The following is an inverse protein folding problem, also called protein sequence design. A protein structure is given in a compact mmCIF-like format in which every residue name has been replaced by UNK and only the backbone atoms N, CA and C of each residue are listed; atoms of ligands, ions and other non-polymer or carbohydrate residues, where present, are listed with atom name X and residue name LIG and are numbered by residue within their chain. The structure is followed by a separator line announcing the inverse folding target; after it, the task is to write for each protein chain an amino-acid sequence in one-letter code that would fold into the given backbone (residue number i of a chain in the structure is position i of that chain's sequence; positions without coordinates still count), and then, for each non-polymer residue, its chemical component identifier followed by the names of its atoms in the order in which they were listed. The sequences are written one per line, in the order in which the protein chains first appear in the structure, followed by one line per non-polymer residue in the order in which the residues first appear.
data_IF_045377078242
#
_entry.id   IF_045377078242
#
_cell.length_a   1.000
_cell.length_b   1.000
_cell.length_c   1.000
_cell.angle_alpha   90.00
_cell.angle_beta   90.00
_cell.angle_gamma   90.00
#
_symmetry.space_group_name_H-M   'P 1'
#
loop_
_entity.id
_entity.type
_entity.pdbx_description
1 polymer ?
#
# COMPACT_ATOMS: atom_id res chain seq x y z
N UNK A 1 15.88 -2.39 17.93
CA UNK A 1 14.85 -2.74 18.73
C UNK A 1 14.06 -2.02 17.79
N UNK A 2 12.92 -2.74 17.85
CA UNK A 2 11.63 -2.31 16.88
C UNK A 2 10.09 -2.08 17.93
N UNK A 3 10.03 -0.54 18.28
CA UNK A 3 9.02 0.36 19.14
C UNK A 3 8.05 -0.18 18.35
N UNK A 4 7.15 -0.32 19.46
CA UNK A 4 5.55 -0.54 18.95
C UNK A 4 4.91 0.53 19.13
N UNK A 5 5.35 1.83 20.44
CA UNK A 5 5.18 3.15 20.79
C UNK A 5 6.58 3.79 20.80
N UNK A 6 6.72 5.24 20.52
CA UNK A 6 7.71 5.88 20.71
C UNK A 6 6.67 7.42 21.06
N UNK A 7 7.19 8.00 21.96
CA UNK A 7 6.64 9.59 22.36
C UNK A 7 8.02 10.30 22.44
N UNK A 8 7.94 11.35 21.59
CA UNK A 8 9.41 12.31 21.74
C UNK A 8 8.30 13.53 22.27
N UNK A 9 9.10 14.29 22.73
CA UNK A 9 9.09 15.81 24.10
C UNK A 9 10.30 16.18 23.55
N UNK A 10 10.11 17.62 23.26
CA UNK A 10 11.18 18.46 23.16
C UNK A 10 11.75 18.41 24.59
N UNK A 11 13.15 18.92 24.10
CA UNK A 11 14.12 19.50 25.37
C UNK A 11 13.78 20.43 26.59
N UNK A 12 13.22 21.05 25.50
CA UNK A 12 12.53 22.62 25.82
C UNK A 12 12.03 23.53 24.74
N UNK A 13 11.23 23.97 25.46
CA UNK A 13 9.62 24.26 24.76
C UNK A 13 8.34 23.64 24.17
N UNK A 14 7.52 24.09 23.59
CA UNK A 14 6.78 23.40 23.18
C UNK A 14 6.63 22.91 21.65
N UNK A 15 6.34 21.75 20.93
CA UNK A 15 6.52 21.49 19.98
C UNK A 15 5.44 22.24 19.25
N UNK A 16 6.54 22.97 17.65
CA UNK A 16 5.89 23.53 16.73
C UNK A 16 4.88 22.58 15.69
N UNK A 17 3.95 22.44 16.49
CA UNK A 17 2.97 21.81 15.62
C UNK A 17 2.56 21.79 13.96
N UNK A 18 2.61 23.54 13.85
CA UNK A 18 2.17 23.99 12.76
C UNK A 18 3.39 23.07 11.44
N UNK A 19 4.74 23.20 12.48
CA UNK A 19 5.30 22.82 11.39
C UNK A 19 5.66 22.03 11.16
N UNK A 20 5.12 20.93 11.92
CA UNK A 20 6.05 19.69 12.20
C UNK A 20 4.29 18.95 11.11
N UNK A 21 3.36 19.18 11.08
CA UNK A 21 1.93 19.29 10.22
C UNK A 21 2.32 19.50 9.10
N UNK A 22 2.93 20.45 8.54
CA UNK A 22 3.44 20.80 7.14
C UNK A 22 4.11 20.73 6.64
N UNK A 23 5.30 19.79 7.41
CA UNK A 23 6.32 18.72 6.91
C UNK A 23 5.56 17.73 6.92
N UNK A 24 4.50 16.90 7.25
CA UNK A 24 4.01 15.49 7.22
C UNK A 24 2.88 16.09 5.76
N UNK A 25 2.24 17.13 5.92
CA UNK A 25 1.41 17.47 4.69
C UNK A 25 1.73 17.49 3.55
N UNK A 26 3.08 17.80 3.54
CA UNK A 26 4.16 18.09 2.07
C UNK A 26 4.82 16.31 1.65
N UNK A 27 4.39 15.26 2.06
CA UNK A 27 4.98 14.23 1.95
C UNK A 27 3.89 13.91 1.07
N UNK A 28 4.47 12.95 -0.04
CA UNK A 28 3.20 12.01 -1.17
C UNK A 28 2.92 10.82 -0.37
N UNK A 29 3.42 10.19 0.55
CA UNK A 29 3.41 9.35 0.85
C UNK A 29 2.69 9.23 3.05
N UNK A 30 2.12 10.47 2.71
CA UNK A 30 1.20 10.34 3.95
C UNK A 30 0.18 10.83 3.79
N UNK A 31 -0.86 11.05 4.66
CA UNK A 31 -2.02 11.20 4.98
C UNK A 31 -2.74 11.99 6.33
N UNK A 32 -3.28 12.86 6.11
CA UNK A 32 -4.40 13.28 7.96
C UNK A 32 -5.12 12.33 7.80
N UNK A 33 -5.61 11.70 8.58
CA UNK A 33 -6.34 10.92 9.03
C UNK A 33 -7.56 11.50 8.97
N UNK A 34 -8.71 10.89 7.69
CA UNK A 34 -10.20 11.42 7.77
C UNK A 34 -10.97 11.32 8.46
N UNK A 35 -10.69 10.49 9.80
CA UNK A 35 -11.69 10.04 10.23
C UNK A 35 -11.46 10.99 11.99
N UNK A 36 -10.26 10.94 12.45
CA UNK A 36 -9.98 11.79 13.51
C UNK A 36 -9.61 13.20 13.52
N UNK A 37 -8.54 13.57 12.60
CA UNK A 37 -8.36 14.82 12.31
C UNK A 37 -6.93 15.40 12.95
N UNK A 38 -6.66 14.76 13.62
CA UNK A 38 -5.55 15.20 14.40
C UNK A 38 -4.13 13.96 14.60
N UNK A 39 -4.09 13.35 13.51
CA UNK A 39 -3.05 12.54 13.37
C UNK A 39 -2.81 12.17 12.06
N UNK A 40 -1.51 11.28 11.38
CA UNK A 40 -0.92 11.44 10.06
C UNK A 40 -0.59 10.00 9.85
N UNK A 41 -0.58 9.13 9.02
CA UNK A 41 -0.83 7.97 8.24
C UNK A 41 0.67 8.22 7.40
N UNK A 42 1.72 7.58 7.83
CA UNK A 42 2.60 7.45 7.01
C UNK A 42 2.93 5.98 5.99
N UNK A 43 2.69 5.86 5.16
CA UNK A 43 2.88 4.58 4.29
C UNK A 43 4.32 4.79 3.13
N UNK A 44 4.36 3.40 2.63
CA UNK A 44 5.83 2.74 2.24
C UNK A 44 5.79 3.58 1.06
N UNK A 45 5.01 3.62 0.08
CA UNK A 45 5.00 4.39 -1.26
C UNK A 45 3.46 5.79 -1.01
N UNK A 46 3.42 6.52 -1.87
CA UNK A 46 2.70 7.33 -2.76
C UNK A 46 1.31 6.15 -3.04
N UNK A 47 1.84 5.49 -3.71
CA UNK A 47 -0.13 4.44 -3.81
C UNK A 47 -0.42 4.09 -2.70
N UNK A 48 0.90 3.16 -2.22
CA UNK A 48 0.22 3.15 -1.10
C UNK A 48 -0.58 3.37 0.13
N UNK A 49 0.02 4.63 -0.06
CA UNK A 49 -1.08 6.01 0.54
C UNK A 49 -2.47 6.25 0.23
N UNK A 50 -2.63 6.23 -0.74
CA UNK A 50 -3.87 6.44 -1.59
C UNK A 50 -4.25 4.98 -1.16
N UNK A 51 -4.13 3.91 -1.21
CA UNK A 51 -4.74 2.27 -0.82
C UNK A 51 -5.40 3.01 0.39
N UNK A 52 -4.29 2.84 1.29
CA UNK A 52 -4.90 3.16 3.26
C UNK A 52 -5.81 4.33 3.80
N UNK A 53 -5.30 5.50 2.55
CA UNK A 53 -6.43 6.37 3.06
C UNK A 53 -7.88 6.07 2.62
N UNK A 54 -8.57 5.45 1.58
CA UNK A 54 -9.60 4.80 0.98
C UNK A 54 -9.84 3.41 2.07
N UNK A 55 -9.03 3.00 2.48
CA UNK A 55 -9.45 1.66 3.70
C UNK A 55 -9.39 2.42 4.76
N UNK A 56 -9.35 3.11 5.59
CA UNK A 56 -9.35 4.08 6.30
C UNK A 56 -10.91 4.97 6.66
N UNK A 57 -11.49 5.06 5.20
CA UNK A 57 -12.55 6.31 4.86
C UNK A 57 -13.47 4.78 5.03
N UNK A 58 -13.28 3.60 4.43
CA UNK A 58 -14.05 2.25 4.55
C UNK A 58 -14.30 2.01 5.84
N UNK A 59 -13.36 1.80 7.13
CA UNK A 59 -13.39 1.17 8.14
C UNK A 59 -12.99 2.07 9.07
N UNK A 60 -13.52 2.95 9.28
CA UNK A 60 -13.43 3.98 9.85
C UNK A 60 -12.79 3.41 11.81
N UNK A 61 -13.03 1.97 12.05
CA UNK A 61 -12.55 1.57 13.45
C UNK A 61 -11.76 1.00 13.69
N UNK A 62 -10.85 1.58 12.58
CA UNK A 62 -9.65 0.10 12.41
C UNK A 62 -8.58 1.35 11.37
N UNK A 63 -7.38 1.06 12.04
CA UNK A 63 -6.07 1.99 11.04
C UNK A 63 -5.51 1.43 10.40
N UNK A 64 -4.81 1.65 9.48
CA UNK A 64 -4.39 0.67 8.53
C UNK A 64 -2.93 0.19 9.20
N UNK A 65 -2.43 -0.63 8.31
CA UNK A 65 -0.69 -1.00 8.78
C UNK A 65 -0.32 0.38 8.08
N UNK A 66 1.22 0.24 9.03
CA UNK A 66 2.41 1.48 8.99
C UNK A 66 2.32 2.13 10.17
N UNK A 67 2.71 3.49 9.97
CA UNK A 67 3.50 4.42 10.31
C UNK A 67 2.29 5.84 11.25
N UNK A 68 1.83 5.38 12.02
CA UNK A 68 0.40 6.37 12.69
C UNK A 68 1.38 7.65 13.52
N UNK A 69 1.33 8.75 13.32
CA UNK A 69 1.89 10.00 13.87
C UNK A 69 0.62 11.32 14.68
N UNK A 70 0.89 11.27 15.72
CA UNK A 70 -0.28 12.29 16.42
C UNK A 70 1.01 13.21 16.72
N UNK A 71 0.46 14.73 16.58
CA UNK A 71 1.55 15.99 16.75
C UNK A 71 0.60 16.82 18.11
N UNK A 72 1.22 16.48 18.89
CA UNK A 72 0.48 17.45 20.50
C UNK A 72 1.48 18.67 20.81
N UNK A 73 0.77 19.95 21.69
CA UNK A 73 1.92 20.64 21.67
C UNK A 73 3.11 20.31 22.64
N UNK A 74 3.06 19.48 23.52
CA UNK A 74 3.75 19.15 24.08
C UNK A 74 5.04 17.75 23.94
N UNK A 75 4.77 16.85 22.62
CA UNK A 75 4.92 15.92 22.29
C UNK A 75 4.47 15.42 21.11
N UNK A 76 5.30 14.50 20.26
CA UNK A 76 5.02 13.64 18.93
C UNK A 76 4.91 12.05 19.60
N UNK A 77 3.73 11.77 19.35
CA UNK A 77 3.56 10.36 19.26
C UNK A 77 3.50 9.54 17.95
N UNK A 78 4.43 8.49 18.35
CA UNK A 78 4.62 7.43 16.83
C UNK A 78 4.20 6.39 17.28
N UNK A 79 3.58 5.62 16.86
CA UNK A 79 3.00 4.27 16.61
C UNK A 79 3.15 3.48 15.59
N UNK A 80 3.95 2.13 15.65
CA UNK A 80 4.27 1.61 14.64
C UNK A 80 3.73 0.10 14.78
N UNK A 81 2.57 -0.35 13.74
CA UNK A 81 2.24 -1.44 13.51
C UNK A 81 2.70 -2.00 11.76
N UNK A 82 3.72 -2.13 11.98
CA UNK A 82 4.30 -1.93 10.46
C UNK A 82 5.62 -2.82 10.43
N UNK A 83 6.03 -3.24 8.95
CA UNK A 83 7.00 -3.74 8.37
C UNK A 83 8.25 -3.44 8.61
N UNK A 84 9.38 -3.79 8.06
CA UNK A 84 10.39 -2.95 7.87
C UNK A 84 10.51 -1.80 6.54
N UNK A 85 9.82 -1.99 6.28
CA UNK A 85 9.67 -0.32 5.23
C UNK A 85 8.83 0.43 5.58
N UNK A 86 7.67 0.37 6.57
CA UNK A 86 6.73 1.08 6.88
C UNK A 86 7.80 1.86 8.22
N UNK A 87 8.76 1.16 9.06
CA UNK A 87 9.82 1.86 9.60
C UNK A 87 10.73 2.58 9.35
N UNK A 88 10.88 2.04 7.99
CA UNK A 88 12.14 3.42 7.26
C UNK A 88 11.16 4.53 7.14
N UNK A 89 10.14 4.48 7.00
CA UNK A 89 9.42 5.77 7.02
C UNK A 89 9.28 6.48 8.49
N UNK A 90 9.04 5.81 9.25
CA UNK A 90 8.84 6.37 10.66
C UNK A 90 10.37 6.28 11.41
N UNK A 91 11.76 6.11 10.70
CA UNK A 91 12.68 6.57 10.93
C UNK A 91 12.85 7.74 10.45
N UNK A 92 12.81 7.68 9.03
CA UNK A 92 12.80 9.20 8.05
C UNK A 92 12.05 10.50 9.36
N UNK A 93 11.01 10.54 9.21
CA UNK A 93 10.15 11.33 10.01
C UNK A 93 11.36 11.27 11.91
N UNK A 94 11.46 10.92 12.38
CA UNK A 94 12.51 11.04 13.47
C UNK A 94 13.33 11.40 13.24
N UNK A 95 14.30 11.17 12.43
CA UNK A 95 15.48 12.00 11.69
C UNK A 95 15.74 13.52 11.17
N UNK A 96 14.23 13.27 10.45
CA UNK A 96 13.87 15.05 10.44
C UNK A 96 13.57 15.50 12.14
N UNK A 97 12.84 15.26 12.64
CA UNK A 97 12.86 15.64 14.02
C UNK A 97 13.68 16.44 14.96
N UNK A 98 14.94 15.25 14.90
CA UNK A 98 15.75 14.94 15.52
C UNK A 98 17.17 15.92 14.76
N UNK A 99 17.07 16.11 13.77
CA UNK A 99 17.73 17.50 13.02
C UNK A 99 17.06 19.13 12.82
N UNK A 100 16.04 19.01 13.61
CA UNK A 100 16.03 20.35 13.72
C UNK A 100 15.39 21.01 15.34
N UNK A 101 15.69 19.85 15.97
CA UNK A 101 15.66 19.94 17.76
C UNK A 101 16.15 18.92 18.42
N UNK A 102 15.97 19.32 19.58
CA UNK A 102 16.66 18.23 20.73
C UNK A 102 15.39 17.62 21.44
N UNK A 103 15.38 16.55 20.76
CA UNK A 103 14.33 15.27 21.50
C UNK A 103 14.82 14.24 22.80
N UNK A 104 14.03 14.47 23.64
CA UNK A 104 13.51 13.27 24.43
C UNK A 104 12.51 12.20 24.40
N UNK A 105 13.26 11.29 24.46
CA UNK A 105 12.04 9.56 24.43
C UNK A 105 11.95 8.82 25.03
N UNK A 106 10.50 8.48 25.10
CA UNK A 106 10.09 7.06 25.49
C UNK A 106 9.70 6.06 24.51
N UNK A 107 10.42 4.87 24.89
CA UNK A 107 10.10 3.72 23.90
C UNK A 107 9.47 2.81 24.37
N UNK A 108 8.09 2.34 24.30
CA UNK A 108 7.19 1.07 24.64
C UNK A 108 6.90 1.46 26.43
N UNK A 109 7.21 3.02 26.16
CA UNK A 109 6.77 3.30 28.17
C UNK A 109 8.08 3.39 28.74
N UNK A 110 9.21 3.30 28.78
CA UNK A 110 10.77 3.16 28.93
C UNK A 110 11.46 4.70 28.45
N UNK A 111 11.91 5.18 29.50
CA UNK A 111 12.71 6.66 29.26
C UNK A 111 13.84 6.62 28.88
N UNK A 112 14.71 6.82 27.40
CA UNK A 112 15.54 6.58 27.19
C UNK A 112 16.36 7.72 27.33
N UNK A 113 16.31 8.80 27.40
CA UNK A 113 16.52 9.86 27.32
C UNK A 113 17.14 10.59 26.47
N UNK A 114 17.85 11.23 26.52
CA UNK A 114 18.08 12.45 24.62
C UNK A 114 18.26 11.50 23.52
N UNK A 115 17.71 11.98 22.44
CA UNK A 115 17.87 11.46 21.32
C UNK A 115 18.91 11.72 20.53
N UNK A 116 20.56 11.15 20.46
CA UNK A 116 21.97 11.75 20.03
C UNK A 116 21.70 11.03 18.70
N UNK A 117 21.31 10.04 18.17
CA UNK A 117 21.05 9.22 17.28
C UNK A 117 20.20 8.18 17.26
N UNK A 118 18.82 8.91 15.64
CA UNK A 118 18.11 8.60 15.54
C UNK A 118 18.09 7.32 15.11
N UNK A 119 18.77 6.24 14.76
CA UNK A 119 19.08 5.77 14.05
C UNK A 119 19.10 3.99 15.48
N UNK A 120 19.38 4.10 16.54
CA UNK A 120 19.43 3.60 17.90
C UNK A 120 17.78 3.24 18.12
N UNK A 121 16.90 4.01 17.79
CA UNK A 121 15.72 3.65 17.98
C UNK A 121 15.41 2.34 16.86
N UNK A 122 15.86 2.38 16.13
CA UNK A 122 15.16 0.90 14.93
C UNK A 122 16.42 -0.22 14.80
N UNK A 123 15.39 -0.85 14.34
CA UNK A 123 16.69 -2.22 14.00
C UNK A 123 17.83 -2.20 12.59
N UNK A 124 18.43 -2.48 13.08
CA UNK A 124 19.61 -2.44 12.01
C UNK A 124 19.61 -2.88 10.75
N UNK A 125 19.64 -2.11 9.62
CA UNK A 125 19.68 -2.90 7.90
C UNK A 125 18.11 -2.44 7.86
N UNK A 126 17.36 -1.40 7.89
CA UNK A 126 16.02 -1.08 7.68
C UNK A 126 16.53 -0.66 5.84
N UNK A 127 15.60 -0.66 5.11
CA UNK A 127 15.59 0.18 3.44
C UNK A 127 16.04 1.25 3.63
N UNK A 128 16.32 1.90 2.49
CA UNK A 128 16.79 3.47 2.28
C UNK A 128 15.26 4.06 2.22
N UNK A 129 14.38 5.09 2.84
CA UNK A 129 13.28 5.61 2.59
C UNK A 129 13.16 5.95 0.68
N UNK A 130 14.48 5.95 0.32
CA UNK A 130 14.59 6.40 -1.18
C UNK A 130 14.52 5.39 -2.03
N UNK A 131 14.51 4.10 -1.90
CA UNK A 131 14.44 3.25 -2.22
C UNK A 131 12.73 2.74 -2.17
N UNK A 132 11.88 3.38 -1.41
CA UNK A 132 10.54 2.86 -1.30
C UNK A 132 9.94 3.82 -2.44
N UNK A 133 10.33 3.55 -3.70
CA UNK A 133 9.06 4.01 -4.21
C UNK A 133 7.93 3.28 -5.26
N UNK A 134 7.24 3.41 -6.09
CA UNK A 134 6.08 2.88 -6.45
C UNK A 134 6.97 1.82 -7.53
N UNK A 135 6.57 0.77 -7.59
CA UNK A 135 7.14 -0.12 -8.60
C UNK A 135 7.33 0.14 -9.69
N UNK A 136 8.49 0.23 -10.14
CA UNK A 136 8.96 0.99 -11.68
C UNK A 136 8.62 0.15 -12.84
N UNK A 137 7.90 -1.28 -12.56
CA UNK A 137 7.68 -1.94 -13.30
C UNK A 137 6.88 -1.20 -14.37
N UNK A 138 5.68 -0.29 -13.90
CA UNK A 138 4.67 0.29 -14.27
C UNK A 138 4.76 1.53 -14.15
N UNK A 139 4.72 2.18 -15.31
CA UNK A 139 4.80 3.61 -16.12
C UNK A 139 3.79 3.97 -15.24
N UNK A 140 4.38 5.56 -14.13
CA UNK A 140 3.65 5.96 -13.83
C UNK A 140 2.15 6.67 -14.28
N UNK A 141 0.82 6.59 -14.03
CA UNK A 141 -0.18 6.63 -14.28
C UNK A 141 -0.80 8.30 -14.62
N UNK A 142 -0.29 8.50 -15.72
CA UNK A 142 -0.68 9.66 -16.63
C UNK A 142 -1.50 9.52 -17.42
N UNK A 143 -1.64 8.52 -17.69
CA UNK A 143 -2.85 7.92 -18.90
C UNK A 143 -3.18 6.88 -18.67
N UNK A 144 -4.53 6.13 -18.71
CA UNK A 144 -5.42 4.93 -18.58
C UNK A 144 -5.26 4.79 -17.19
N UNK A 145 -5.22 3.29 -16.68
CA UNK A 145 -5.51 2.10 -15.53
C UNK A 145 -4.84 1.37 -15.43
N UNK A 146 -4.32 1.46 -14.45
CA UNK A 146 -3.96 0.03 -13.50
C UNK A 146 -4.24 -0.58 -12.98
N UNK A 147 -4.90 -1.53 -12.64
CA UNK A 147 -5.17 -2.65 -11.44
C UNK A 147 -4.53 -3.66 -10.80
N UNK A 148 -4.86 -3.80 -9.76
CA UNK A 148 -4.29 -4.44 -8.92
C UNK A 148 -5.87 -5.25 -8.44
N UNK A 149 -5.03 -6.55 -8.35
CA UNK A 149 -6.00 -7.99 -8.05
C UNK A 149 -5.11 -9.19 -6.77
N UNK A 150 -6.07 -8.00 -5.70
CA UNK A 150 -5.44 -8.98 -4.56
C UNK A 150 -6.35 -10.07 -4.12
N UNK A 151 -5.76 -10.86 -3.56
CA UNK A 151 -6.75 -12.39 -3.45
C UNK A 151 -5.77 -13.62 -2.50
N UNK A 152 -5.96 -14.05 -1.09
CA UNK A 152 -5.55 -15.34 -0.27
C UNK A 152 -6.48 -16.17 -0.91
N UNK A 153 -5.67 -17.29 -1.68
CA UNK A 153 -5.82 -18.51 -1.97
C UNK A 153 -5.13 -19.76 -1.48
N UNK A 154 -5.69 -20.02 -0.23
CA UNK A 154 -5.18 -21.24 0.69
C UNK A 154 -3.77 -20.85 1.39
N UNK A 155 -4.01 -19.70 1.99
CA UNK A 155 -3.09 -18.90 3.01
C UNK A 155 -1.92 -18.49 2.39
N UNK A 156 -1.78 -18.51 0.75
CA UNK A 156 -0.59 -17.79 -0.16
C UNK A 156 -1.35 -16.80 -0.55
N UNK A 157 -0.84 -15.41 -0.36
CA UNK A 157 -1.27 -14.03 -0.94
C UNK A 157 -0.91 -14.06 -2.41
N UNK A 158 -1.66 -13.62 -3.38
CA UNK A 158 -1.26 -13.48 -4.51
C UNK A 158 -2.07 -11.78 -5.24
N UNK A 159 -1.16 -11.25 -5.99
CA UNK A 159 -1.53 -9.68 -6.39
C UNK A 159 -1.29 -10.21 -7.98
N UNK A 160 -2.07 -9.44 -8.46
CA UNK A 160 -2.16 -9.50 -9.71
C UNK A 160 -2.59 -8.38 -10.47
N UNK A 161 -1.47 -7.74 -10.75
CA UNK A 161 -1.33 -6.02 -11.54
C UNK A 161 -1.18 -6.03 -12.93
N UNK A 162 -1.95 -5.44 -13.55
CA UNK A 162 -2.39 -5.32 -14.84
C UNK A 162 -2.56 -3.97 -15.20
N UNK A 163 -1.48 -2.93 -16.38
CA UNK A 163 -1.88 -1.48 -16.77
C UNK A 163 -2.73 -1.68 -18.05
N UNK A 164 -3.12 -0.53 -19.07
CA UNK A 164 -3.62 -0.34 -19.95
C UNK A 164 -3.06 -0.64 -21.59
N UNK A 165 -1.65 -0.35 -20.98
CA UNK A 165 -1.06 -0.64 -21.81
C UNK A 165 -0.55 -2.10 -22.39
N UNK A 166 -0.66 -3.07 -22.01
CA UNK A 166 -0.21 -4.27 -21.91
C UNK A 166 0.39 -4.90 -20.55
N UNK A 167 1.28 -4.15 -20.04
CA UNK A 167 1.93 -4.74 -18.78
C UNK A 167 1.15 -5.16 -17.99
N UNK A 168 1.81 -6.29 -17.41
CA UNK A 168 0.96 -7.44 -16.08
C UNK A 168 2.58 -7.73 -15.50
N UNK A 169 1.85 -8.09 -14.19
CA UNK A 169 3.08 -8.31 -12.56
C UNK A 169 2.21 -8.94 -11.86
N UNK A 170 2.47 -10.73 -11.38
CA UNK A 170 1.99 -11.48 -10.97
C UNK A 170 2.71 -11.84 -9.87
N UNK A 171 2.56 -11.79 -7.91
CA UNK A 171 3.82 -12.52 -7.50
C UNK A 171 2.47 -13.16 -6.29
N UNK A 172 3.51 -13.96 -5.96
CA UNK A 172 3.08 -14.89 -4.58
C UNK A 172 4.27 -14.78 -3.53
N UNK A 173 3.73 -15.67 -2.70
CA UNK A 173 5.01 -15.37 -1.37
C UNK A 173 6.18 -16.58 -1.83
N UNK A 174 6.18 -16.56 -3.11
CA UNK A 174 7.39 -18.11 -4.00
C UNK A 174 7.99 -16.94 -5.58
N UNK A 175 7.33 -16.55 -5.45
CA UNK A 175 7.57 -15.50 -7.10
C UNK A 175 7.48 -14.42 -7.36
N UNK A 176 8.10 -13.73 -8.34
CA UNK A 176 6.87 -12.40 -9.36
C UNK A 176 7.84 -12.81 -10.49
N UNK A 177 6.43 -12.80 -11.20
CA UNK A 177 6.17 -13.15 -13.03
C UNK A 177 6.00 -11.73 -13.42
N UNK A 178 6.38 -11.55 -14.42
CA UNK A 178 5.84 -10.01 -15.34
C UNK A 178 5.91 -10.93 -16.60
N UNK A 179 5.18 -9.61 -17.94
CA UNK A 179 5.36 -9.77 -19.59
C UNK A 179 4.18 -8.54 -19.71
N UNK A 180 3.89 -9.04 -20.94
CA UNK A 180 2.90 -8.24 -21.90
C UNK A 180 1.47 -9.00 -22.22
N UNK A 181 0.66 -8.83 -22.17
CA UNK A 181 -0.86 -8.88 -22.89
C UNK A 181 -0.54 -9.06 -24.60
N UNK A 182 -1.47 -10.10 -25.23
CA UNK A 182 -1.24 -9.94 -26.52
C UNK A 182 -2.63 -9.08 -27.05
N UNK A 183 -2.16 -8.53 -28.12
CA UNK A 183 -3.45 -7.79 -28.61
C UNK A 183 -5.23 -8.09 -28.43
N UNK A 184 -5.38 -9.41 -28.16
CA UNK A 184 -6.74 -9.87 -27.94
C UNK A 184 -6.83 -9.61 -26.39
N UNK A 185 -6.40 -9.75 -25.46
CA UNK A 185 -6.45 -9.98 -24.39
C UNK A 185 -6.35 -8.39 -23.72
N UNK A 186 -5.73 -7.57 -24.17
CA UNK A 186 -5.42 -6.18 -23.76
C UNK A 186 -6.81 -5.63 -23.75
N UNK A 187 -7.29 -5.88 -25.12
CA UNK A 187 -8.76 -5.34 -25.22
C UNK A 187 -10.03 -6.28 -24.91
N UNK A 188 -10.30 -7.38 -24.68
CA UNK A 188 -10.81 -7.77 -23.69
C UNK A 188 -10.67 -7.37 -22.22
N UNK A 189 -9.41 -7.15 -21.83
CA UNK A 189 -9.32 -6.65 -20.57
C UNK A 189 -9.86 -5.28 -20.24
N UNK A 190 -9.32 -4.15 -21.14
CA UNK A 190 -9.78 -2.84 -21.34
C UNK A 190 -11.46 -2.79 -21.53
N UNK A 191 -11.79 -3.99 -22.17
CA UNK A 191 -13.41 -3.46 -22.38
C UNK A 191 -14.02 -4.44 -21.17
N UNK A 192 -13.05 -5.26 -20.14
CA UNK A 192 -14.09 -5.44 -19.51
C UNK A 192 -13.77 -4.31 -17.94
N UNK A 193 -12.84 -3.60 -17.49
CA UNK A 193 -12.29 -2.95 -17.06
C UNK A 193 -13.60 -1.78 -17.06
N UNK A 194 -13.50 -1.18 -17.86
CA UNK A 194 -14.60 0.16 -18.37
C UNK A 194 -15.92 -0.47 -18.05
N UNK A 195 -16.62 -1.63 -17.98
CA UNK A 195 -17.88 -2.05 -17.79
C UNK A 195 -18.25 -1.83 -16.35
N UNK A 196 -16.95 -1.71 -15.25
CA UNK A 196 -16.97 -1.63 -13.87
C UNK A 196 -16.99 -0.64 -13.25
N UNK A 197 -18.37 -0.94 -12.13
CA UNK A 197 -18.66 0.50 -11.33
C UNK A 197 -17.89 0.09 -9.74
N UNK A 198 -16.72 0.31 -9.52
CA UNK A 198 -16.55 0.60 -7.91
C UNK A 198 -17.44 1.32 -7.34
N UNK A 199 -18.49 2.16 -7.43
CA UNK A 199 -19.49 2.16 -6.56
C UNK A 199 -20.92 1.04 -6.41
N UNK A 200 -21.06 0.63 -7.32
CA UNK A 200 -21.96 -0.70 -8.06
C UNK A 200 -22.27 -0.74 -6.53
N UNK A 201 -23.69 -0.81 -6.19
CA UNK A 201 -24.55 -1.18 -5.10
C UNK A 201 -25.09 -2.54 -4.69
N UNK A 202 -24.26 -3.29 -5.62
CA UNK A 202 -24.51 -4.95 -5.89
C UNK A 202 -23.57 -5.52 -5.13
N UNK A 203 -21.88 -4.48 -4.70
CA UNK A 203 -20.86 -4.91 -4.14
C UNK A 203 -21.35 -5.50 -2.72
N UNK A 204 -20.81 -6.10 -2.48
CA UNK A 204 -21.38 -6.93 -0.70
C UNK A 204 -20.17 -6.07 0.36
N UNK A 205 -21.16 -6.00 1.35
CA UNK A 205 -20.42 -5.01 2.11
C UNK A 205 -19.46 -5.64 3.10
N UNK A 206 -19.74 -7.27 2.90
CA UNK A 206 -19.00 -8.31 4.18
C UNK A 206 -18.35 -9.51 2.82
N UNK A 207 -17.35 -9.83 1.72
CA UNK A 207 -17.52 -10.94 1.00
C UNK A 207 -16.78 -11.91 1.79
N UNK A 208 -17.24 -13.40 1.52
CA UNK A 208 -16.45 -14.45 2.52
C UNK A 208 -15.15 -14.46 2.35
N UNK A 209 -14.25 -14.19 3.19
CA UNK A 209 -12.64 -13.93 3.34
C UNK A 209 -12.08 -15.07 2.51
N UNK A 210 -12.85 -16.45 2.55
CA UNK A 210 -11.97 -17.33 1.45
C UNK A 210 -12.24 -17.32 0.14
N UNK A 211 -12.62 -16.56 -0.25
CA UNK A 211 -12.84 -16.00 -1.90
C UNK A 211 -13.50 -14.78 -1.93
N UNK A 212 -12.95 -14.16 -1.25
CA UNK A 212 -12.94 -12.49 -1.59
C UNK A 212 -11.59 -12.23 -2.44
N UNK A 213 -12.10 -10.61 -2.64
CA UNK A 213 -10.94 -10.31 -3.68
C UNK A 213 -11.15 -8.82 -3.25
N UNK A 214 -9.74 -7.95 -3.35
CA UNK A 214 -9.57 -6.62 -3.22
C UNK A 214 -9.06 -6.30 -4.35
N UNK A 215 -10.20 -5.29 -5.53
CA UNK A 215 -9.46 -4.50 -7.19
C UNK A 215 -9.44 -3.26 -6.70
N UNK A 216 -7.96 -2.93 -6.62
CA UNK A 216 -7.98 -1.62 -6.51
C UNK A 216 -7.25 -1.02 -8.10
N UNK A 217 -8.11 0.34 -8.86
CA UNK A 217 -8.03 0.81 -9.90
C UNK A 217 -7.72 2.25 -9.79
N UNK A 218 -6.48 2.58 -10.33
CA UNK A 218 -5.67 3.40 -10.39
C UNK A 218 -6.12 4.50 -11.79
N UNK A 219 -6.29 5.40 -11.62
CA UNK A 219 -6.48 6.25 -12.50
C UNK A 219 -6.03 7.81 -12.64
N UNK A 220 -5.54 8.53 -13.89
CA UNK A 220 -4.97 9.98 -13.58
C UNK A 220 -5.88 10.72 -12.60
N UNK A 221 -7.29 10.88 -12.59
CA UNK A 221 -7.89 11.13 -11.30
C UNK A 221 -7.96 10.88 -10.16
N UNK A 222 -7.46 9.48 -9.80
CA UNK A 222 -7.20 8.97 -8.41
C UNK A 222 -7.50 7.48 -8.51
N UNK A 223 -7.60 6.92 -7.54
CA UNK A 223 -7.74 5.35 -7.32
C UNK A 223 -9.42 4.83 -6.70
N UNK A 224 -9.68 4.11 -7.08
CA UNK A 224 -11.51 3.52 -6.66
C UNK A 224 -11.03 2.18 -6.15
N UNK A 225 -11.53 1.48 -5.41
CA UNK A 225 -11.69 0.28 -4.70
C UNK A 225 -12.76 -0.73 -4.59
N UNK A 226 -12.72 -2.13 -5.66
CA UNK A 226 -13.78 -2.45 -4.45
C UNK A 226 -13.36 -4.05 -4.13
N UNK A 227 -14.46 -4.35 -3.57
CA UNK A 227 -14.19 -5.86 -2.27
C UNK A 227 -15.32 -6.66 -2.69
N UNK A 228 -15.10 -7.37 -3.50
CA UNK A 228 -16.19 -8.98 -3.71
C UNK A 228 -15.91 -10.01 -3.45
N UNK A 229 -16.66 -11.25 -3.98
CA UNK A 229 -16.83 -12.44 -3.43
C UNK A 229 -16.40 -13.06 -4.89
N UNK A 230 -15.21 -13.63 -5.02
CA UNK A 230 -14.85 -14.36 -6.56
C UNK A 230 -16.24 -15.46 -7.29
N UNK A 231 -16.75 -16.33 -6.55
CA UNK A 231 -17.78 -17.33 -6.43
C UNK A 231 -19.07 -16.91 -6.85
N UNK A 232 -19.65 -15.53 -6.31
CA UNK A 232 -21.11 -14.71 -6.64
C UNK A 232 -20.67 -13.20 -7.34
N UNK A 233 -19.80 -13.40 -7.96
CA UNK A 233 -19.56 -11.63 -8.25
C UNK A 233 -20.47 -11.21 -8.71
N UNK A 234 -20.93 -10.22 -8.66
CA UNK A 234 -21.95 -9.10 -9.85
C UNK A 234 -21.61 -9.16 -10.93
N UNK A 235 -22.90 -9.07 -11.60
CA UNK A 235 -22.69 -9.31 -13.08
C UNK A 235 -21.84 -8.42 -13.54
N UNK A 236 -21.76 -7.62 -13.49
CA UNK A 236 -20.56 -6.79 -14.17
C UNK A 236 -19.14 -7.07 -14.09
N UNK A 237 -19.29 -7.56 -12.82
CA UNK A 237 -17.38 -7.81 -12.82
C UNK A 237 -17.19 -9.71 -13.31
N UNK A 238 -18.37 -10.37 -13.13
CA UNK A 238 -18.20 -11.70 -13.73
C UNK A 238 -16.88 -11.90 -15.02
N UNK A 239 -16.55 -11.33 -15.82
CA UNK A 239 -15.96 -11.09 -17.05
C UNK A 239 -14.28 -10.79 -16.34
N UNK A 240 -14.31 -10.02 -15.52
CA UNK A 240 -13.08 -9.60 -14.93
C UNK A 240 -12.50 -11.00 -14.54
N UNK A 241 -13.44 -11.46 -13.09
CA UNK A 241 -13.18 -12.76 -12.39
C UNK A 241 -12.86 -13.80 -13.05
N UNK A 242 -13.70 -14.19 -14.29
CA UNK A 242 -13.29 -15.04 -14.99
C UNK A 242 -11.57 -15.06 -15.91
N UNK A 243 -11.41 -13.88 -16.74
CA UNK A 243 -10.15 -13.73 -16.92
C UNK A 243 -9.02 -14.02 -15.72
N UNK A 244 -8.98 -13.12 -14.95
CA UNK A 244 -8.52 -13.42 -14.10
C UNK A 244 -7.92 -14.72 -13.33
N UNK A 245 -8.73 -15.46 -12.91
CA UNK A 245 -9.06 -16.85 -12.16
C UNK A 245 -8.28 -17.97 -13.22
N UNK A 246 -8.84 -17.43 -14.59
CA UNK A 246 -7.53 -18.52 -15.77
C UNK A 246 -6.47 -17.88 -15.37
N UNK A 247 -6.01 -16.95 -15.64
CA UNK A 247 -4.37 -16.09 -15.26
C UNK A 247 -3.88 -16.72 -14.52
N UNK A 248 -4.28 -16.15 -12.87
CA UNK A 248 -3.75 -16.71 -11.94
C UNK A 248 -3.59 -18.33 -12.22
N UNK A 249 -4.45 -19.53 -12.63
CA UNK A 249 -4.37 -20.35 -12.65
C UNK A 249 -3.05 -21.16 -13.40
N UNK A 250 -3.15 -20.15 -14.94
CA UNK A 250 -1.97 -20.34 -15.86
C UNK A 250 -0.73 -20.46 -14.99
N UNK A 251 -0.18 -19.23 -14.34
CA UNK A 251 0.83 -19.03 -13.66
C UNK A 251 1.57 -19.17 -12.57
N UNK A 252 0.32 -19.92 -11.91
CA UNK A 252 0.52 -20.59 -10.47
C UNK A 252 1.23 -22.41 -11.57
N UNK A 253 0.55 -22.80 -12.21
CA UNK A 253 1.04 -24.04 -13.01
C UNK A 253 2.55 -23.44 -13.67
N UNK A 254 2.83 -22.20 -14.20
CA UNK A 254 3.74 -21.81 -14.96
C UNK A 254 5.17 -22.29 -15.08
N UNK A 255 5.57 -22.55 -15.61
CA UNK A 255 7.14 -22.96 -15.71
C UNK A 255 8.20 -22.34 -16.86
N UNK A 256 9.38 -21.96 -17.18
CA UNK A 256 10.16 -21.22 -17.97
C UNK A 256 9.80 -22.53 -19.20
N UNK A 257 9.27 -21.34 -20.56
CA UNK A 257 9.21 -21.60 -21.62
C UNK A 257 7.98 -22.64 -22.00
N UNK A 258 6.74 -21.89 -21.05
CA UNK A 258 5.61 -22.50 -21.43
C UNK A 258 4.78 -20.91 -21.67
N UNK A 259 3.97 -21.40 -23.02
CA UNK A 259 2.83 -20.36 -23.05
C UNK A 259 1.86 -20.68 -22.08
N UNK A 260 1.13 -18.78 -21.89
CA UNK A 260 0.23 -18.66 -21.33
C UNK A 260 -0.88 -18.15 -21.96
N UNK A 261 -2.30 -18.75 -22.13
CA UNK A 261 -2.88 -17.76 -22.93
C UNK A 261 -3.15 -16.37 -22.91
N UNK A 262 -3.48 -15.45 -23.75
CA UNK A 262 -3.44 -14.48 -23.69
C UNK A 262 -2.02 -13.85 -23.19
N UNK A 263 -1.16 -14.00 -23.08
CA UNK A 263 0.33 -13.25 -22.78
C UNK A 263 0.94 -13.55 -24.32
N UNK A 264 2.04 -13.07 -23.92
CA UNK A 264 3.48 -12.49 -25.30
C UNK A 264 4.73 -12.99 -24.91
N UNK A 265 4.85 -12.63 -23.65
CA UNK A 265 6.09 -12.43 -22.91
C UNK A 265 5.98 -12.56 -21.41
N UNK A 266 6.22 -13.75 -20.64
CA UNK A 266 6.57 -14.20 -19.19
C UNK A 266 7.96 -14.44 -18.47
N UNK A 267 8.18 -13.26 -17.93
CA UNK A 267 9.40 -13.63 -17.54
C UNK A 267 9.73 -13.54 -15.61
N UNK A 268 10.79 -14.58 -14.92
CA UNK A 268 10.42 -14.54 -13.83
C UNK A 268 11.21 -13.51 -13.45
N UNK A 269 11.12 -12.94 -12.56
CA UNK A 269 11.72 -11.30 -11.71
C UNK A 269 12.92 -12.61 -10.40
N UNK A 270 14.00 -12.25 -10.57
CA UNK A 270 14.92 -12.57 -9.23
C UNK A 270 14.58 -12.00 -8.27
#
# INVERSE_FOLDING_TARGET
MLFETLILRPQSGDVDVEHVSAWLDALPYAFRDPIEGDSWHLSVTPRLMALNKQERIANPSEFPPGIRVAVAPDHVFIAARADADDLARGLEFVQWLVANDRWMATVDGVDIGLIDDPCRLSPSGLPDPASLIDDPTFPPITAGKLVTWSTDLGGDERTFVIHSSDRWRYETSKRTLQGRLSPNAIVAWNAAVEALDPADPELPVHPDPATAVSMDMETPGGSEWAYFDTVAPPAAYRPIVEMVARWINSLDQWVPGTQVEGMTEVVLME
#
